data_IF_701504724068
#
_entry.id   IF_701504724068
#
_cell.length_a   1.000
_cell.length_b   1.000
_cell.length_c   1.000
_cell.angle_alpha   90.00
_cell.angle_beta   90.00
_cell.angle_gamma   90.00
#
_symmetry.space_group_name_H-M   'P 1'
#
loop_
_entity.id
_entity.type
_entity.pdbx_description
1 polymer ?
#
# COMPACT_ATOMS: atom_id res chain seq x y z
N UNK A 1 -24.42 36.72 -2.56
CA UNK A 1 -24.46 36.03 -1.12
C UNK A 1 -24.24 34.43 -1.00
N UNK A 2 -25.03 33.83 -2.34
CA UNK A 2 -24.56 32.02 -1.99
C UNK A 2 -23.19 31.96 -2.25
N UNK A 3 -22.22 33.07 -3.13
CA UNK A 3 -21.18 32.33 -3.54
C UNK A 3 -20.14 32.10 -2.02
N UNK A 4 -20.78 33.88 -1.52
CA UNK A 4 -19.75 33.57 0.01
C UNK A 4 -19.85 32.57 0.88
N UNK A 5 -21.03 31.47 0.78
CA UNK A 5 -21.25 30.34 1.19
C UNK A 5 -20.60 29.49 1.41
N UNK A 6 -20.66 29.12 -0.39
CA UNK A 6 -19.61 28.23 -1.01
C UNK A 6 -18.45 28.42 -0.50
N UNK A 7 -17.58 29.66 -0.57
CA UNK A 7 -16.34 29.43 -0.14
C UNK A 7 -16.59 29.00 1.11
N UNK A 8 -17.03 29.94 1.83
CA UNK A 8 -16.86 29.20 3.58
C UNK A 8 -16.97 27.37 4.02
N UNK A 9 -17.79 26.98 2.87
CA UNK A 9 -18.18 25.80 3.37
C UNK A 9 -16.62 25.20 2.85
N UNK A 10 -16.44 26.02 1.81
CA UNK A 10 -14.61 24.75 1.07
C UNK A 10 -13.92 25.48 1.90
N UNK A 11 -13.32 26.31 2.64
CA UNK A 11 -12.26 26.87 2.83
C UNK A 11 -12.55 25.89 4.67
N UNK A 12 -13.83 25.56 5.05
CA UNK A 12 -14.00 25.00 6.06
C UNK A 12 -13.36 23.76 5.98
N UNK A 13 -14.27 22.79 4.53
CA UNK A 13 -13.55 21.08 4.71
C UNK A 13 -11.97 21.32 4.24
N UNK A 14 -11.61 22.03 3.48
CA UNK A 14 -9.59 22.54 3.54
C UNK A 14 -9.17 22.22 5.12
N UNK A 15 -9.87 22.99 5.88
CA UNK A 15 -9.13 23.01 7.31
C UNK A 15 -9.52 21.87 8.05
N UNK A 16 -10.34 21.53 7.52
CA UNK A 16 -10.54 19.88 8.21
C UNK A 16 -9.86 18.69 7.79
N UNK A 17 -9.69 18.59 5.93
CA UNK A 17 -8.46 17.88 5.71
C UNK A 17 -6.95 17.93 6.33
N UNK A 18 -7.21 19.06 6.00
CA UNK A 18 -5.50 19.11 6.29
C UNK A 18 -5.23 19.25 7.85
N UNK A 19 -6.14 19.19 9.12
CA UNK A 19 -5.50 18.94 10.44
C UNK A 19 -5.96 16.92 10.37
N UNK A 20 -6.83 16.77 9.47
CA UNK A 20 -6.94 14.70 9.19
C UNK A 20 -5.67 14.59 8.87
N UNK A 21 -4.76 15.06 7.79
CA UNK A 21 -3.66 14.97 6.96
C UNK A 21 -2.47 15.00 7.93
N UNK A 22 -2.48 16.40 9.13
CA UNK A 22 -1.46 16.18 9.70
C UNK A 22 -1.06 15.46 10.93
N UNK A 23 -2.67 14.98 11.26
CA UNK A 23 -3.23 13.89 12.21
C UNK A 23 -2.36 12.60 11.93
N UNK A 24 -2.90 12.27 10.52
CA UNK A 24 -2.33 10.86 9.91
C UNK A 24 -0.49 11.02 9.59
N UNK A 25 0.00 12.21 9.18
CA UNK A 25 1.02 12.31 8.74
C UNK A 25 2.37 11.72 9.92
N UNK A 26 2.11 11.08 11.15
CA UNK A 26 3.14 10.77 11.92
C UNK A 26 3.05 8.90 11.92
N UNK A 27 1.60 8.62 10.74
CA UNK A 27 1.61 6.94 10.99
C UNK A 27 1.92 6.50 9.60
N UNK A 28 2.45 6.97 8.34
CA UNK A 28 3.60 6.93 7.16
C UNK A 28 5.11 6.67 7.19
N UNK A 29 5.23 6.68 8.13
CA UNK A 29 6.52 6.21 8.67
C UNK A 29 7.48 5.62 9.75
N UNK A 30 6.92 4.22 9.28
CA UNK A 30 7.42 3.03 9.83
C UNK A 30 6.94 1.83 9.00
N UNK A 31 7.60 2.13 7.84
CA UNK A 31 7.80 0.48 6.86
C UNK A 31 8.75 -0.60 7.88
N UNK A 32 8.67 -0.53 9.32
CA UNK A 32 9.08 -1.57 9.93
C UNK A 32 8.39 -3.04 9.69
N UNK A 33 7.19 -3.02 9.60
CA UNK A 33 6.44 -4.01 9.15
C UNK A 33 6.26 -4.89 7.70
N UNK A 34 7.66 -3.81 7.23
CA UNK A 34 8.52 -4.57 6.22
C UNK A 34 9.46 -5.79 6.45
N UNK A 35 8.96 -6.79 7.12
CA UNK A 35 9.54 -7.85 7.86
C UNK A 35 10.55 -8.62 6.56
N UNK A 36 11.78 -8.59 6.75
CA UNK A 36 12.89 -9.25 5.88
C UNK A 36 12.07 -9.94 5.00
N UNK A 37 11.67 -9.75 3.65
CA UNK A 37 11.43 -10.10 2.38
C UNK A 37 11.82 -11.91 2.84
N UNK A 38 10.65 -12.93 2.87
CA UNK A 38 10.76 -13.70 3.64
C UNK A 38 11.71 -14.79 2.23
N UNK A 39 12.83 -15.13 2.70
CA UNK A 39 13.41 -15.83 1.73
C UNK A 39 12.71 -17.15 1.30
N UNK A 40 12.22 -16.81 -0.09
CA UNK A 40 11.29 -17.60 -0.50
C UNK A 40 12.30 -18.83 -0.82
N UNK A 41 12.85 -19.64 0.07
CA UNK A 41 13.15 -20.45 0.28
C UNK A 41 12.80 -21.48 -0.34
N UNK A 42 12.33 -21.59 -1.70
CA UNK A 42 11.42 -23.06 -2.51
C UNK A 42 12.24 -24.42 -1.76
N UNK A 43 12.02 -24.96 -0.59
CA UNK A 43 12.01 -26.23 -0.39
C UNK A 43 12.05 -27.31 -1.21
N UNK A 44 12.95 -27.97 -0.82
CA UNK A 44 13.83 -29.22 -1.80
C UNK A 44 12.79 -29.80 -2.70
N UNK A 45 13.21 -29.23 -3.63
CA UNK A 45 12.25 -30.04 -5.07
C UNK A 45 12.48 -31.42 -5.08
N UNK A 46 11.53 -32.29 -4.05
CA UNK A 46 10.87 -33.19 -4.11
C UNK A 46 10.77 -34.25 -5.14
N UNK A 47 10.21 -33.69 -5.98
CA UNK A 47 9.26 -34.16 -7.44
C UNK A 47 9.58 -33.31 -8.78
N UNK A 48 10.98 -33.61 -9.32
CA UNK A 48 11.29 -33.52 -10.84
C UNK A 48 10.49 -34.28 -11.78
N UNK A 49 9.16 -33.92 -12.23
CA UNK A 49 8.82 -34.54 -13.09
C UNK A 49 9.70 -34.52 -14.43
N UNK A 50 10.24 -35.48 -14.87
CA UNK A 50 10.73 -35.45 -16.57
C UNK A 50 10.04 -35.20 -17.45
N UNK A 51 9.79 -35.04 -18.23
CA UNK A 51 9.17 -35.34 -19.40
C UNK A 51 10.22 -35.76 -20.51
N UNK A 52 9.82 -37.48 -20.89
CA UNK A 52 10.66 -38.22 -21.85
C UNK A 52 10.00 -37.65 -23.02
N UNK A 53 10.80 -36.36 -23.88
CA UNK A 53 10.49 -36.17 -24.89
C UNK A 53 10.48 -37.29 -26.08
N UNK A 54 9.38 -37.48 -26.56
CA UNK A 54 10.06 -38.93 -27.84
C UNK A 54 11.13 -38.29 -28.63
N UNK A 55 12.04 -39.53 -28.31
CA UNK A 55 13.57 -39.69 -28.91
C UNK A 55 13.07 -40.81 -29.56
N UNK A 56 12.58 -40.99 -31.24
CA UNK A 56 12.45 -41.88 -31.75
C UNK A 56 11.13 -41.74 -32.73
#
# INVERSE_FOLDING_TARGET
MADSAREDDTKRRFREALERKKANAGGGGAHKDGGAKQPRAHGPVEHRREFRRKSG
#
